data_IF_125331722044
#
_entry.id   IF_125331722044
#
_cell.length_a   1.000
_cell.length_b   1.000
_cell.length_c   1.000
_cell.angle_alpha   90.00
_cell.angle_beta   90.00
_cell.angle_gamma   90.00
#
_symmetry.space_group_name_H-M   'P 1'
#
loop_
_entity.id
_entity.type
_entity.pdbx_description
1 polymer ?
#
# COMPACT_ATOMS: atom_id res chain seq x y z
N UNK A 1 -15.25 15.06 -70.68
CA UNK A 1 -15.35 16.27 -69.74
C UNK A 1 -15.51 14.79 -67.96
N UNK A 2 -14.88 14.77 -67.15
CA UNK A 2 -15.08 13.73 -66.19
C UNK A 2 -16.32 14.15 -65.13
N UNK A 3 -17.41 13.52 -65.75
CA UNK A 3 -18.21 13.75 -64.15
C UNK A 3 -17.84 12.43 -63.05
N UNK A 4 -16.89 11.97 -63.16
CA UNK A 4 -16.64 11.24 -61.94
C UNK A 4 -15.68 11.85 -60.71
N UNK A 5 -15.41 12.95 -60.89
CA UNK A 5 -14.85 13.94 -59.97
C UNK A 5 -15.50 14.47 -58.83
N UNK A 6 -17.08 14.95 -59.72
CA UNK A 6 -17.87 15.67 -58.80
C UNK A 6 -18.91 15.23 -57.27
N UNK A 7 -18.54 13.60 -57.60
CA UNK A 7 -19.46 12.67 -56.86
C UNK A 7 -18.57 12.27 -55.71
N UNK A 8 -17.53 12.30 -55.61
CA UNK A 8 -16.74 11.29 -54.47
C UNK A 8 -15.37 12.35 -54.22
N UNK A 9 -15.45 13.56 -53.65
CA UNK A 9 -14.72 14.50 -53.05
C UNK A 9 -15.22 14.70 -52.18
N UNK A 10 -14.19 13.90 -51.07
CA UNK A 10 -14.50 14.22 -49.80
C UNK A 10 -13.98 15.38 -49.17
N UNK A 11 -14.80 16.35 -48.92
CA UNK A 11 -14.69 17.60 -48.46
C UNK A 11 -13.83 17.42 -47.19
N UNK A 12 -12.45 17.53 -47.51
CA UNK A 12 -11.76 17.59 -46.24
C UNK A 12 -12.14 18.53 -45.17
N UNK A 13 -11.98 18.12 -43.89
CA UNK A 13 -12.63 19.39 -42.63
C UNK A 13 -11.76 20.33 -42.63
N UNK A 14 -11.69 21.17 -42.60
CA UNK A 14 -11.16 22.59 -42.50
C UNK A 14 -10.24 22.45 -41.15
N UNK A 15 -8.86 22.92 -41.27
CA UNK A 15 -7.85 22.61 -40.01
C UNK A 15 -8.47 22.65 -38.69
N UNK A 16 -9.34 24.14 -38.97
CA UNK A 16 -10.11 24.51 -37.51
C UNK A 16 -11.16 23.39 -36.87
N UNK A 17 -12.04 22.43 -37.42
CA UNK A 17 -13.05 22.12 -37.90
C UNK A 17 -11.84 20.53 -37.00
N UNK A 18 -11.26 19.93 -37.44
CA UNK A 18 -10.43 19.09 -37.22
C UNK A 18 -9.79 19.27 -36.14
N UNK A 19 -9.21 20.24 -35.37
CA UNK A 19 -8.91 20.77 -33.97
C UNK A 19 -9.78 20.69 -33.10
N UNK A 20 -10.87 21.30 -33.21
CA UNK A 20 -12.09 21.39 -32.45
C UNK A 20 -12.49 19.94 -32.20
N UNK A 21 -12.34 19.16 -33.23
CA UNK A 21 -13.63 17.66 -32.83
C UNK A 21 -12.10 16.87 -32.15
N UNK A 22 -11.00 16.57 -32.53
CA UNK A 22 -9.72 16.27 -31.49
C UNK A 22 -9.60 16.90 -30.43
N UNK A 23 -9.78 18.17 -30.14
CA UNK A 23 -9.70 19.05 -28.43
C UNK A 23 -11.58 17.91 -27.95
N UNK A 24 -12.43 18.33 -28.57
CA UNK A 24 -13.58 17.38 -27.59
C UNK A 24 -13.20 16.15 -27.81
N UNK A 25 -13.21 15.42 -28.86
CA UNK A 25 -12.72 13.95 -28.06
C UNK A 25 -11.50 13.78 -27.26
N UNK A 26 -10.76 14.24 -26.85
CA UNK A 26 -9.66 14.27 -25.67
C UNK A 26 -10.15 14.63 -24.10
N UNK A 27 -11.27 15.56 -24.31
CA UNK A 27 -11.95 15.90 -23.04
C UNK A 27 -12.89 15.25 -23.04
N UNK A 28 -13.70 14.48 -23.70
CA UNK A 28 -14.84 13.36 -23.27
C UNK A 28 -13.85 12.26 -22.55
N UNK A 29 -12.54 11.57 -23.17
CA UNK A 29 -12.21 10.55 -23.21
C UNK A 29 -11.45 10.84 -21.66
N UNK A 30 -10.91 11.71 -21.26
CA UNK A 30 -10.15 12.94 -20.12
C UNK A 30 -11.40 12.18 -19.12
N UNK A 31 -12.69 13.04 -19.28
CA UNK A 31 -13.86 13.55 -18.07
C UNK A 31 -14.23 11.63 -17.59
N UNK A 32 -14.33 10.99 -19.27
CA UNK A 32 -15.05 9.57 -19.02
C UNK A 32 -14.05 8.93 -17.83
N UNK A 33 -12.62 9.29 -18.22
CA UNK A 33 -11.36 8.01 -17.52
C UNK A 33 -11.74 8.53 -16.24
N UNK A 34 -11.56 9.67 -15.95
CA UNK A 34 -11.35 10.40 -14.51
C UNK A 34 -13.27 10.40 -13.60
N UNK A 35 -13.71 10.01 -14.38
CA UNK A 35 -15.29 9.72 -13.66
C UNK A 35 -15.20 8.16 -13.43
N UNK A 36 -14.42 7.52 -14.36
CA UNK A 36 -14.54 5.88 -13.97
C UNK A 36 -13.95 5.73 -13.12
N UNK A 37 -12.94 6.28 -12.83
CA UNK A 37 -11.91 6.23 -11.79
C UNK A 37 -11.94 6.56 -10.30
N UNK A 38 -13.26 7.34 -9.86
CA UNK A 38 -14.04 7.48 -8.97
C UNK A 38 -14.76 6.82 -9.02
N UNK A 39 -15.58 5.87 -9.88
CA UNK A 39 -16.78 4.92 -9.60
C UNK A 39 -15.82 3.68 -9.68
N UNK A 40 -14.73 3.58 -9.32
CA UNK A 40 -13.37 2.53 -9.09
C UNK A 40 -13.80 1.25 -10.76
N UNK A 41 -14.32 1.70 -11.98
CA UNK A 41 -14.24 0.60 -12.97
C UNK A 41 -12.48 1.20 -13.97
N UNK A 42 -11.65 0.78 -12.85
CA UNK A 42 -10.23 1.00 -13.24
C UNK A 42 -9.84 0.61 -14.98
N UNK A 43 -10.21 -0.58 -15.23
CA UNK A 43 -10.06 -0.71 -16.56
C UNK A 43 -10.66 0.07 -17.79
N UNK A 44 -11.67 0.53 -17.55
CA UNK A 44 -12.03 1.45 -18.26
C UNK A 44 -11.56 2.73 -17.87
N UNK A 45 -11.23 2.88 -16.69
CA UNK A 45 -10.38 4.03 -16.70
C UNK A 45 -8.86 4.08 -17.48
N UNK A 46 -8.41 3.14 -17.41
CA UNK A 46 -6.99 2.78 -17.79
C UNK A 46 -7.47 3.14 -19.66
N UNK A 47 -8.62 2.63 -19.95
CA UNK A 47 -8.46 2.84 -21.84
C UNK A 47 -9.38 4.18 -21.57
N UNK A 48 -9.76 4.78 -21.16
CA UNK A 48 -9.65 6.40 -21.92
C UNK A 48 -8.85 7.00 -21.90
N UNK A 49 -8.29 6.97 -20.55
CA UNK A 49 -6.92 7.70 -19.88
C UNK A 49 -5.57 7.61 -21.11
N UNK A 50 -5.73 6.27 -21.57
CA UNK A 50 -4.14 5.91 -22.40
C UNK A 50 -5.30 6.69 -24.08
N UNK A 51 -6.19 6.51 -24.24
CA UNK A 51 -6.05 7.17 -25.36
C UNK A 51 -6.40 8.82 -25.55
N UNK A 52 -6.78 9.12 -24.29
CA UNK A 52 -6.48 11.01 -24.11
C UNK A 52 -5.17 10.90 -24.12
N UNK A 53 -4.11 10.40 -23.57
CA UNK A 53 -2.61 10.80 -23.66
C UNK A 53 -2.42 10.32 -25.24
N UNK A 54 -2.76 9.77 -26.01
CA UNK A 54 -2.64 9.35 -27.22
C UNK A 54 -2.65 10.59 -27.86
N UNK A 55 -4.12 11.34 -27.62
CA UNK A 55 -3.93 12.87 -28.33
C UNK A 55 -3.42 13.57 -27.29
N UNK A 56 -3.34 14.08 -26.72
CA UNK A 56 -2.51 14.65 -25.97
C UNK A 56 -1.07 14.10 -24.81
N UNK A 57 -0.16 14.04 -24.92
CA UNK A 57 0.85 13.51 -23.97
C UNK A 57 1.76 14.35 -23.72
N UNK A 58 1.28 15.64 -23.50
CA UNK A 58 1.93 16.28 -21.92
C UNK A 58 0.65 16.98 -21.38
N UNK A 59 -0.86 15.63 -21.10
CA UNK A 59 -1.45 16.07 -20.20
C UNK A 59 -1.46 15.80 -18.72
N UNK A 60 -0.73 15.95 -17.47
CA UNK A 60 -0.49 15.39 -16.89
C UNK A 60 -1.23 15.01 -15.87
N UNK A 61 -2.40 15.75 -15.92
CA UNK A 61 -3.36 14.79 -15.09
C UNK A 61 -3.94 14.00 -15.72
N UNK A 62 -4.01 13.44 -16.79
CA UNK A 62 -4.15 11.88 -17.33
C UNK A 62 -3.18 11.32 -17.11
N UNK A 63 -2.23 11.99 -16.77
CA UNK A 63 -1.11 10.56 -16.34
C UNK A 63 -1.11 10.71 -14.79
N UNK A 64 -1.53 11.45 -14.29
CA UNK A 64 -1.82 11.03 -12.42
C UNK A 64 -2.90 10.58 -12.55
N UNK A 65 -3.94 10.67 -12.94
CA UNK A 65 -5.43 9.45 -12.97
C UNK A 65 -4.87 8.12 -13.72
N UNK A 66 -4.25 8.07 -14.73
CA UNK A 66 -3.57 7.44 -15.17
C UNK A 66 -2.90 5.85 -14.33
N UNK A 67 -1.66 6.87 -13.88
CA UNK A 67 -0.72 6.37 -12.56
C UNK A 67 -1.67 5.60 -11.17
N UNK A 68 -2.82 6.30 -10.52
CA UNK A 68 -3.70 5.75 -9.71
C UNK A 68 -4.61 5.24 -10.30
N UNK A 69 -5.03 4.56 -11.31
CA UNK A 69 -5.48 3.41 -12.00
C UNK A 69 -4.77 2.00 -12.51
N UNK A 70 -3.63 2.38 -12.75
CA UNK A 70 -2.56 1.35 -12.65
C UNK A 70 -2.80 0.81 -11.05
N UNK A 71 -2.11 1.54 -9.83
CA UNK A 71 -1.54 1.60 -8.87
C UNK A 71 -2.96 0.80 -8.14
N UNK A 72 -4.13 1.11 -8.20
CA UNK A 72 -5.48 0.37 -7.91
C UNK A 72 -5.70 -1.16 -8.52
N UNK A 73 -5.15 -1.47 -9.65
CA UNK A 73 -5.26 -2.87 -10.52
C UNK A 73 -3.34 -3.61 -10.15
N UNK A 74 -3.04 -3.03 -9.24
CA UNK A 74 -1.70 -3.52 -9.00
C UNK A 74 -0.60 -3.55 -10.64
N UNK A 75 -0.94 -3.08 -11.13
CA UNK A 75 -0.08 -2.89 -12.71
C UNK A 75 1.42 -1.87 -12.05
N UNK A 76 1.98 -1.67 -10.87
CA UNK A 76 3.24 -1.06 -10.71
C UNK A 76 4.03 -0.40 -11.15
N UNK A 77 4.31 -1.46 -12.34
CA UNK A 77 5.74 -0.50 -13.29
C UNK A 77 5.33 0.06 -13.84
N UNK A 78 3.69 -0.09 -14.74
CA UNK A 78 2.95 0.61 -15.65
C UNK A 78 2.89 2.28 -14.50
N UNK A 79 1.80 2.24 -13.45
CA UNK A 79 2.22 3.53 -12.75
C UNK A 79 3.20 4.13 -12.49
N UNK A 80 4.60 3.19 -12.19
CA UNK A 80 5.99 3.98 -11.93
C UNK A 80 6.35 4.79 -13.38
N UNK A 81 6.19 4.33 -14.68
CA UNK A 81 6.69 5.09 -15.59
C UNK A 81 5.82 6.15 -16.05
N UNK A 82 4.20 6.13 -15.52
CA UNK A 82 3.66 7.72 -15.77
C UNK A 82 4.19 8.40 -14.69
N UNK A 83 4.21 8.08 -14.01
CA UNK A 83 5.20 8.98 -12.21
C UNK A 83 6.67 9.70 -12.93
N UNK A 84 7.24 8.81 -13.36
CA UNK A 84 8.47 9.01 -14.36
C UNK A 84 8.58 9.93 -15.26
N UNK A 85 7.35 9.81 -16.35
CA UNK A 85 7.06 10.69 -17.03
C UNK A 85 6.64 11.80 -16.49
N UNK A 86 5.66 12.22 -15.64
CA UNK A 86 5.47 13.20 -14.64
C UNK A 86 6.35 13.79 -14.33
N UNK A 87 7.46 13.33 -13.58
CA UNK A 87 8.63 13.70 -12.78
C UNK A 87 9.85 14.26 -14.07
N UNK A 88 9.90 14.16 -15.13
CA UNK A 88 10.66 14.43 -16.47
C UNK A 88 10.18 15.85 -16.32
N UNK A 89 8.81 16.05 -16.60
CA UNK A 89 8.36 17.33 -16.84
C UNK A 89 8.32 18.15 -16.19
N UNK A 90 8.31 18.03 -14.31
CA UNK A 90 8.19 18.49 -13.73
C UNK A 90 9.06 18.07 -12.47
N UNK A 91 10.62 18.15 -12.64
CA UNK A 91 11.61 17.63 -11.68
C UNK A 91 11.60 17.96 -10.23
N UNK A 92 10.94 19.38 -10.12
CA UNK A 92 10.77 19.60 -8.51
C UNK A 92 9.44 19.49 -8.29
N UNK A 93 8.58 18.53 -8.55
CA UNK A 93 7.66 18.44 -7.83
C UNK A 93 7.85 16.82 -6.76
N UNK A 94 7.97 17.76 -5.73
CA UNK A 94 8.21 16.84 -4.09
C UNK A 94 6.91 15.44 -4.30
N UNK A 95 5.80 15.88 -4.69
CA UNK A 95 4.75 15.17 -4.23
C UNK A 95 4.50 13.76 -5.73
N UNK A 96 5.23 14.41 -6.94
CA UNK A 96 5.32 13.08 -7.76
C UNK A 96 6.69 12.13 -7.55
N UNK A 97 7.75 12.85 -6.90
CA UNK A 97 8.46 11.89 -6.12
C UNK A 97 8.43 11.19 -5.21
N UNK A 98 7.22 11.58 -4.33
CA UNK A 98 6.87 11.24 -3.16
C UNK A 98 5.85 9.64 -3.49
N UNK A 99 5.19 9.80 -4.35
CA UNK A 99 4.58 8.76 -4.99
C UNK A 99 5.08 8.17 -5.73
N UNK A 100 6.40 8.43 -6.19
CA UNK A 100 7.41 7.53 -7.32
C UNK A 100 7.82 6.83 -5.69
N UNK A 101 8.04 6.70 -4.79
CA UNK A 101 8.78 6.05 -4.01
C UNK A 101 7.91 5.18 -3.18
N UNK A 102 6.53 5.63 -2.89
CA UNK A 102 5.67 4.85 -2.83
C UNK A 102 5.47 3.07 -3.81
N UNK A 103 5.62 3.63 -4.81
CA UNK A 103 4.96 2.82 -5.92
C UNK A 103 6.00 1.88 -6.17
N UNK A 104 7.87 2.36 -5.89
CA UNK A 104 8.86 1.79 -5.83
C UNK A 104 9.23 0.76 -4.43
N UNK A 105 8.46 1.23 -3.59
CA UNK A 105 8.20 0.36 -2.07
C UNK A 105 7.50 -1.14 -2.33
N UNK A 106 5.87 -0.72 -3.09
CA UNK A 106 5.34 -1.45 -3.46
C UNK A 106 5.34 -2.50 -4.59
N UNK A 107 6.80 -2.09 -5.23
CA UNK A 107 7.62 -2.85 -6.32
C UNK A 107 8.57 -4.10 -5.51
N UNK A 108 8.98 -3.46 -4.53
CA UNK A 108 9.86 -3.98 -4.01
C UNK A 108 11.36 -3.42 -4.77
N UNK A 109 11.29 -2.49 -5.09
CA UNK A 109 12.49 -2.00 -5.85
C UNK A 109 12.72 -0.76 -4.80
N UNK A 110 14.15 -1.32 -3.85
CA UNK A 110 14.73 -0.45 -3.04
C UNK A 110 15.50 0.61 -3.35
N UNK A 111 16.33 0.47 -4.64
CA UNK A 111 17.23 1.02 -5.26
C UNK A 111 16.65 1.99 -6.06
N UNK A 112 15.73 1.81 -6.79
CA UNK A 112 14.48 3.31 -7.53
C UNK A 112 13.93 4.11 -6.27
N UNK A 113 13.73 3.28 -5.05
CA UNK A 113 12.76 4.45 -3.92
C UNK A 113 14.39 5.24 -3.42
N UNK A 114 15.01 4.61 -3.42
CA UNK A 114 16.58 5.59 -2.83
C UNK A 114 16.85 6.50 -3.46
N UNK A 115 16.99 6.28 -5.49
CA UNK A 115 17.40 7.19 -6.09
C UNK A 115 16.27 8.59 -5.79
N UNK A 116 15.01 8.28 -5.99
CA UNK A 116 14.06 9.12 -5.61
C UNK A 116 14.10 9.90 -4.86
N UNK A 117 14.31 9.17 -3.62
CA UNK A 117 14.04 10.26 -2.32
C UNK A 117 15.69 11.00 -2.40
N UNK A 118 16.35 10.53 -2.43
CA UNK A 118 17.68 11.32 -2.89
C UNK A 118 17.90 12.46 -3.65
N UNK A 119 16.79 12.86 -4.58
CA UNK A 119 16.76 13.33 -5.52
C UNK A 119 15.57 14.90 -4.77
N UNK A 120 14.45 14.11 -4.25
CA UNK A 120 13.95 14.76 -3.14
C UNK A 120 13.98 15.44 -2.29
N UNK A 121 15.36 14.46 -1.17
CA UNK A 121 15.92 15.42 -0.26
C UNK A 121 16.95 17.31 -0.54
N UNK A 122 17.52 16.70 -1.84
CA UNK A 122 18.30 17.74 -2.64
C UNK A 122 17.12 18.96 -3.33
N UNK A 123 16.02 18.43 -2.88
CA UNK A 123 14.54 19.79 -3.40
C UNK A 123 14.60 20.16 -2.02
N UNK A 124 13.64 19.65 -1.37
CA UNK A 124 13.93 20.04 0.22
C UNK A 124 14.19 19.25 1.06
N UNK A 125 15.10 19.73 1.89
CA UNK A 125 16.28 18.80 3.00
C UNK A 125 15.68 18.80 3.98
N UNK A 126 14.13 19.22 4.77
CA UNK A 126 13.39 19.12 5.74
C UNK A 126 12.35 18.95 5.37
N UNK A 127 12.16 17.74 4.71
CA UNK A 127 10.80 17.31 4.28
C UNK A 127 10.92 15.42 4.77
N UNK A 128 10.20 15.67 6.32
CA UNK A 128 9.64 13.90 6.68
C UNK A 128 9.62 12.98 6.12
N UNK A 129 8.96 13.30 5.00
CA UNK A 129 8.31 11.77 4.42
C UNK A 129 9.66 11.35 3.46
N UNK A 130 10.47 12.36 3.00
CA UNK A 130 11.85 11.83 2.49
C UNK A 130 12.23 11.07 3.40
N UNK A 131 12.31 11.44 4.51
CA UNK A 131 13.77 10.53 5.21
C UNK A 131 12.73 9.41 5.45
N UNK A 132 11.49 9.21 5.76
CA UNK A 132 10.80 8.28 6.38
C UNK A 132 11.32 6.95 5.30
N UNK A 133 10.57 7.67 3.90
CA UNK A 133 10.80 6.74 2.48
C UNK A 133 12.00 5.92 2.57
N UNK A 134 13.37 6.90 2.13
CA UNK A 134 14.78 7.13 2.78
C UNK A 134 15.05 5.78 3.64
N UNK A 135 14.63 6.10 4.24
CA UNK A 135 14.79 4.51 5.62
C UNK A 135 14.06 3.26 5.28
N UNK A 136 12.67 3.20 4.88
CA UNK A 136 12.26 2.21 4.26
C UNK A 136 12.94 1.55 3.21
N UNK A 137 13.85 2.34 2.46
CA UNK A 137 14.56 1.58 1.28
C UNK A 137 15.98 1.37 2.40
N UNK A 138 16.53 2.02 2.96
CA UNK A 138 17.68 1.44 3.63
C UNK A 138 16.91 0.15 4.31
N UNK A 139 16.11 -0.28 4.95
CA UNK A 139 15.70 -1.28 5.51
C UNK A 139 15.20 -2.52 4.18
N UNK A 140 14.78 -2.23 3.39
CA UNK A 140 14.50 -2.96 2.54
C UNK A 140 16.43 -3.41 1.49
N UNK A 141 17.32 -3.01 1.95
CA UNK A 141 18.60 -3.31 1.18
C UNK A 141 19.17 -3.46 2.57
N UNK A 142 18.88 -3.62 3.89
CA UNK A 142 19.06 -4.43 5.19
C UNK A 142 20.24 -3.50 5.76
N UNK A 143 20.36 -2.18 5.16
CA UNK A 143 20.85 -0.92 5.97
C UNK A 143 20.67 -0.82 7.09
N UNK A 144 20.23 -1.10 8.21
CA UNK A 144 19.35 -0.97 9.33
C UNK A 144 19.83 0.53 10.26
N UNK A 145 21.49 0.71 10.25
CA UNK A 145 22.09 1.76 10.82
C UNK A 145 21.34 2.83 10.14
N UNK A 146 21.77 2.76 8.79
CA UNK A 146 21.28 3.80 8.05
C UNK A 146 19.65 4.30 8.25
N UNK A 147 18.92 3.37 8.40
CA UNK A 147 17.34 3.74 8.49
C UNK A 147 17.37 4.54 9.86
N UNK A 148 17.65 3.45 10.59
CA UNK A 148 17.77 4.45 12.35
C UNK A 148 18.21 5.44 12.05
N UNK A 149 19.06 6.32 11.22
CA UNK A 149 19.43 7.52 11.56
C UNK A 149 18.61 8.52 10.48
N UNK A 150 18.33 7.91 9.15
CA UNK A 150 17.14 8.70 8.62
C UNK A 150 15.98 8.63 9.62
N UNK A 151 15.24 7.79 10.04
CA UNK A 151 14.37 8.00 11.16
C UNK A 151 14.44 8.87 12.10
N UNK A 152 15.82 9.25 12.46
CA UNK A 152 16.33 9.75 13.54
C UNK A 152 16.44 11.55 13.21
N UNK A 153 16.32 11.81 11.82
CA UNK A 153 16.20 12.80 11.00
C UNK A 153 15.10 13.18 11.07
N UNK A 154 14.18 12.15 10.44
CA UNK A 154 12.81 12.43 10.01
C UNK A 154 11.82 13.23 11.54
N UNK A 155 12.28 12.36 12.60
CA UNK A 155 11.90 12.60 14.05
C UNK A 155 12.23 13.98 14.84
N UNK A 156 13.78 14.75 14.54
CA UNK A 156 14.44 15.66 14.47
C UNK A 156 13.15 17.06 13.88
N UNK A 157 12.88 16.43 12.95
CA UNK A 157 12.12 17.50 12.17
C UNK A 157 10.28 17.38 12.17
N UNK A 158 10.12 16.41 12.83
CA UNK A 158 8.95 16.59 13.68
C UNK A 158 9.03 15.06 14.29
N UNK A 159 8.41 15.92 15.45
CA UNK A 159 8.84 14.90 16.81
C UNK A 159 7.35 14.00 16.82
N UNK A 160 6.18 14.69 16.29
CA UNK A 160 4.88 13.45 16.27
C UNK A 160 4.53 13.03 15.25
N UNK A 161 5.63 12.29 14.46
CA UNK A 161 5.79 11.45 13.13
C UNK A 161 5.76 9.72 13.85
N UNK A 162 4.86 9.51 14.89
CA UNK A 162 4.74 8.18 15.10
C UNK A 162 4.93 6.86 14.08
N UNK A 163 5.05 7.12 13.03
CA UNK A 163 5.08 6.12 12.37
C UNK A 163 6.65 5.99 11.62
N UNK A 164 7.50 6.87 11.78
CA UNK A 164 8.83 6.99 12.00
C UNK A 164 9.19 6.76 13.18
N UNK A 165 8.65 6.85 14.03
CA UNK A 165 8.91 6.35 15.69
C UNK A 165 8.65 4.99 16.11
N UNK A 166 7.62 4.03 16.01
CA UNK A 166 7.66 3.04 15.82
C UNK A 166 8.35 2.01 14.92
N UNK A 167 8.81 2.58 13.54
CA UNK A 167 9.22 1.79 12.79
C UNK A 167 10.77 1.87 13.54
N UNK A 168 11.41 2.64 14.15
CA UNK A 168 12.46 3.05 14.15
C UNK A 168 12.74 2.65 15.90
N UNK A 169 12.26 2.28 16.44
CA UNK A 169 11.94 1.78 17.94
C UNK A 169 11.88 -0.18 17.55
N UNK A 170 11.40 -0.87 16.56
CA UNK A 170 11.57 -1.77 15.64
C UNK A 170 13.11 -2.14 15.25
N UNK A 171 13.26 -0.96 14.68
CA UNK A 171 14.72 -1.17 14.26
C UNK A 171 15.90 -0.80 14.92
N UNK A 172 15.76 -0.40 16.17
CA UNK A 172 16.67 -0.11 17.38
C UNK A 172 16.46 -1.53 18.50
N UNK A 173 15.36 -2.10 18.55
CA UNK A 173 15.05 -3.69 19.48
C UNK A 173 16.29 -4.29 18.61
N UNK A 174 15.85 -4.80 17.24
CA UNK A 174 16.52 -5.62 16.28
C UNK A 174 17.99 -5.05 15.99
N UNK A 175 18.64 -4.10 16.37
CA UNK A 175 20.22 -3.90 16.48
C UNK A 175 20.55 -4.39 18.00
N UNK A 176 19.60 -4.08 19.06
CA UNK A 176 20.09 -4.58 20.50
C UNK A 176 20.06 -3.42 21.05
N UNK A 177 19.81 -2.65 21.00
CA UNK A 177 19.84 -1.21 21.55
C UNK A 177 18.52 -1.04 22.13
N UNK A 178 18.62 -1.69 23.17
CA UNK A 178 16.84 -1.97 23.74
C UNK A 178 16.19 -0.58 24.62
N UNK A 179 17.76 -0.09 25.02
CA UNK A 179 17.43 1.46 25.88
C UNK A 179 16.43 2.22 25.29
N UNK A 180 16.51 2.66 23.96
CA UNK A 180 16.92 3.34 23.12
C UNK A 180 14.88 2.73 22.28
N UNK A 181 15.16 2.02 21.92
CA UNK A 181 13.75 1.16 21.99
C UNK A 181 12.85 1.51 22.76
N UNK A 182 13.23 1.32 24.30
CA UNK A 182 12.11 1.34 25.29
C UNK A 182 11.75 2.91 24.96
N UNK A 183 12.78 3.76 25.12
CA UNK A 183 11.72 5.15 24.86
C UNK A 183 11.32 5.74 23.76
N UNK A 184 11.25 5.02 22.78
CA UNK A 184 10.34 5.18 21.85
C UNK A 184 9.13 4.58 22.03
N UNK A 185 9.35 3.46 22.45
CA UNK A 185 8.03 2.46 22.77
C UNK A 185 7.36 3.27 23.59
N UNK A 186 7.69 3.85 25.24
CA UNK A 186 6.98 4.92 25.71
C UNK A 186 6.54 5.85 26.06
N UNK A 187 7.28 6.59 24.62
CA UNK A 187 6.89 8.19 24.07
C UNK A 187 5.34 7.30 23.10
N UNK A 188 5.68 6.40 22.27
CA UNK A 188 4.33 5.81 21.90
C UNK A 188 3.26 5.18 22.64
N UNK A 189 3.49 4.42 23.50
CA UNK A 189 2.04 4.00 24.65
C UNK A 189 1.62 5.32 25.47
N UNK A 190 2.56 6.51 25.33
CA UNK A 190 1.64 7.52 26.07
C UNK A 190 0.78 8.45 25.26
N UNK A 191 1.19 8.10 23.81
CA UNK A 191 0.07 9.22 22.80
C UNK A 191 -1.12 8.62 22.38
N UNK A 192 -0.55 6.75 21.83
CA UNK A 192 -1.56 6.01 21.26
C UNK A 192 -1.80 4.88 22.24
N UNK A 193 -3.33 4.94 22.14
CA UNK A 193 -4.09 3.54 22.87
C UNK A 193 -4.56 2.41 22.32
N UNK A 194 -4.07 1.68 22.84
CA UNK A 194 -5.03 0.51 22.01
C UNK A 194 -4.33 0.45 20.45
N UNK A 195 -3.52 0.51 20.07
CA UNK A 195 -2.45 -0.03 18.93
C UNK A 195 -1.83 -1.25 18.81
N UNK A 196 -2.26 -2.03 18.55
CA UNK A 196 -1.04 -3.11 18.27
C UNK A 196 0.20 -3.50 18.26
N UNK A 197 0.29 -3.00 16.93
CA UNK A 197 2.16 -2.51 16.69
C UNK A 197 2.65 -2.41 17.91
N UNK A 198 2.12 -0.48 18.40
CA UNK A 198 2.46 0.03 19.67
C UNK A 198 2.72 -0.63 20.92
N UNK A 199 1.42 -1.77 21.15
CA UNK A 199 1.21 -2.62 22.07
C UNK A 199 2.36 -3.63 22.18
N UNK A 200 3.08 -4.27 20.54
CA UNK A 200 3.89 -5.36 20.70
C UNK A 200 5.51 -4.60 20.36
N UNK A 201 5.42 -3.59 20.12
CA UNK A 201 6.71 -3.62 20.37
C UNK A 201 7.19 -3.05 21.97
N UNK A 202 6.19 -2.17 22.93
CA UNK A 202 6.68 -2.38 24.15
C UNK A 202 6.86 -3.39 24.54
N UNK A 203 5.79 -4.93 24.40
CA UNK A 203 5.84 -5.93 24.90
C UNK A 203 7.27 -6.84 24.80
N UNK A 204 7.59 -6.75 23.57
CA UNK A 204 9.34 -6.60 22.89
C UNK A 204 10.41 -6.39 23.57
N UNK A 205 10.25 -5.28 23.90
CA UNK A 205 11.17 -4.44 24.71
C UNK A 205 11.13 -5.04 26.05
N UNK A 206 9.67 -4.94 26.78
CA UNK A 206 10.00 -5.48 28.04
C UNK A 206 11.21 -7.23 28.39
N UNK A 207 10.70 -8.01 27.52
CA UNK A 207 11.36 -9.39 27.02
C UNK A 207 12.88 -8.99 26.55
N UNK A 208 13.11 -8.21 25.81
CA UNK A 208 14.84 -7.86 25.84
C UNK A 208 14.95 -7.69 26.71
N UNK A 209 14.56 -6.49 27.80
CA UNK A 209 15.04 -6.40 29.33
C UNK A 209 15.04 -7.26 30.22
N UNK A 210 14.56 -8.11 29.51
CA UNK A 210 14.48 -9.66 30.50
C UNK A 210 13.49 -9.33 31.48
N UNK A 211 12.71 -8.62 31.74
CA UNK A 211 11.58 -7.89 32.24
C UNK A 211 10.25 -9.24 32.38
N UNK A 212 10.26 -10.49 32.37
CA UNK A 212 9.53 -11.46 31.89
C UNK A 212 7.87 -11.40 32.10
N UNK A 213 7.85 -10.53 33.60
CA UNK A 213 6.40 -10.59 34.43
C UNK A 213 5.85 -9.58 33.54
N UNK A 214 6.42 -8.27 33.04
CA UNK A 214 6.21 -7.03 32.85
C UNK A 214 5.67 -7.84 31.24
N UNK A 215 6.69 -8.39 30.61
CA UNK A 215 6.43 -8.83 29.29
C UNK A 215 5.16 -9.27 28.93
N UNK A 216 4.84 -10.39 29.40
CA UNK A 216 3.87 -11.57 30.09
C UNK A 216 2.66 -9.96 29.97
N UNK A 217 2.79 -9.47 31.07
CA UNK A 217 0.91 -8.48 31.22
C UNK A 217 1.25 -7.81 29.62
N UNK A 218 2.15 -7.42 28.65
CA UNK A 218 2.45 -6.08 27.90
C UNK A 218 1.79 -7.05 26.57
N UNK A 219 2.24 -8.21 26.53
CA UNK A 219 1.21 -9.06 25.61
C UNK A 219 0.05 -9.49 25.61
N UNK A 220 -0.56 -9.71 27.30
CA UNK A 220 -1.80 -9.64 27.40
C UNK A 220 -2.68 -8.30 27.05
N UNK A 221 -2.35 -7.28 27.17
CA UNK A 221 -2.95 -6.55 26.51
C UNK A 221 -2.70 -6.28 24.83
N UNK A 222 -2.03 -6.36 24.40
CA UNK A 222 -2.16 -6.92 22.73
C UNK A 222 -3.59 -7.84 22.29
N UNK A 223 -3.29 -8.54 23.38
CA UNK A 223 -4.53 -9.75 22.71
C UNK A 223 -5.97 -9.17 23.35
N UNK A 224 -5.61 -8.64 24.41
CA UNK A 224 -6.93 -7.65 24.31
C UNK A 224 -7.29 -6.86 23.63
N UNK A 225 -6.38 -6.22 22.71
CA UNK A 225 -6.47 -5.01 21.84
C UNK A 225 -6.44 -5.51 20.68
N UNK A 226 -6.32 -7.08 20.26
CA UNK A 226 -6.34 -7.52 19.06
C UNK A 226 -6.48 -9.08 19.13
N UNK A 227 -7.59 -10.07 19.73
CA UNK A 227 -7.65 -11.59 19.98
C UNK A 227 -7.48 -12.31 19.01
N UNK A 228 -6.70 -11.66 17.95
CA UNK A 228 -6.12 -12.74 16.31
C UNK A 228 -4.95 -12.27 16.22
N UNK A 229 -4.13 -11.51 16.88
CA UNK A 229 -2.57 -11.28 17.12
C UNK A 229 -1.93 -12.50 17.28
N UNK A 230 -1.73 -13.15 16.25
CA UNK A 230 -1.14 -14.86 15.95
C UNK A 230 0.72 -14.28 17.10
N UNK A 231 1.10 -13.35 16.55
CA UNK A 231 2.89 -13.13 17.07
C UNK A 231 2.55 -12.87 19.07
N UNK A 232 1.30 -12.27 19.06
CA UNK A 232 1.49 -11.68 20.81
C UNK A 232 0.94 -13.05 21.45
N UNK A 233 0.23 -13.92 20.84
CA UNK A 233 0.07 -15.44 21.20
C UNK A 233 1.79 -16.56 21.36
N UNK A 234 2.07 -16.10 20.64
CA UNK A 234 3.65 -17.01 20.41
C UNK A 234 4.63 -16.22 21.08
N UNK A 235 4.91 -15.10 20.74
CA UNK A 235 5.53 -14.50 21.75
C UNK A 235 5.24 -14.50 23.53
N UNK A 236 4.22 -14.53 23.61
CA UNK A 236 3.33 -14.59 25.35
C UNK A 236 3.71 -16.49 25.45
N UNK A 237 3.66 -17.22 24.95
CA UNK A 237 3.55 -18.47 25.03
C UNK A 237 5.50 -18.82 25.52
N UNK A 238 6.18 -18.30 24.82
CA UNK A 238 7.95 -17.87 25.36
C UNK A 238 7.86 -17.67 26.35
N UNK A 239 7.51 -16.28 26.55
CA UNK A 239 7.66 -15.87 27.46
C UNK A 239 7.19 -16.39 29.19
N UNK A 240 5.62 -17.20 29.13
CA UNK A 240 5.26 -18.21 30.13
C UNK A 240 6.43 -19.06 30.25
N UNK A 241 6.73 -19.86 29.08
CA UNK A 241 7.78 -20.75 29.33
C UNK A 241 8.70 -20.20 29.92
N UNK A 242 9.74 -19.89 30.12
CA UNK A 242 10.73 -18.84 30.59
C UNK A 242 10.08 -18.76 32.36
N UNK A 243 8.94 -18.24 32.40
CA UNK A 243 8.72 -18.06 33.89
C UNK A 243 8.28 -19.55 34.28
N UNK A 244 8.34 -20.62 33.82
CA UNK A 244 7.78 -21.71 34.20
C UNK A 244 6.36 -22.25 34.65
N UNK A 245 5.19 -21.26 33.32
CA UNK A 245 4.18 -21.52 33.38
C UNK A 245 4.11 -21.98 31.83
N UNK A 246 3.75 -23.83 31.93
CA UNK A 246 4.15 -24.39 30.93
C UNK A 246 2.46 -24.31 30.18
N UNK A 247 1.57 -24.66 31.26
CA UNK A 247 0.50 -24.60 31.16
C UNK A 247 -0.26 -23.80 30.30
N UNK A 248 0.16 -22.12 30.47
CA UNK A 248 -0.27 -21.42 30.28
C UNK A 248 0.76 -20.62 28.69
N UNK A 249 1.77 -21.61 28.54
CA UNK A 249 2.24 -21.43 27.34
C UNK A 249 1.94 -22.85 26.23
N UNK A 250 1.05 -23.67 26.51
CA UNK A 250 0.76 -24.39 25.83
C UNK A 250 -0.68 -24.03 25.16
N UNK A 251 -1.10 -23.32 26.51
CA UNK A 251 -2.58 -22.51 25.86
C UNK A 251 -2.61 -21.53 24.41
N UNK A 252 -1.46 -20.66 24.68
CA UNK A 252 -1.10 -20.00 24.18
C UNK A 252 -0.97 -20.04 22.42
N UNK A 253 -0.02 -21.25 22.48
CA UNK A 253 0.63 -22.36 21.40
C UNK A 253 -0.50 -22.89 20.22
N UNK A 254 -1.53 -23.54 21.48
CA UNK A 254 -2.88 -23.79 20.61
C UNK A 254 -4.30 -22.60 20.47
N UNK A 255 -3.70 -21.65 20.63
CA UNK A 255 -4.43 -19.98 19.74
C UNK A 255 -4.08 -19.56 19.40
N UNK A 256 -2.61 -19.82 19.22
CA UNK A 256 -1.91 -19.40 17.96
C UNK A 256 -2.20 -20.47 16.68
N UNK A 257 -1.84 -21.43 17.05
CA UNK A 257 -1.95 -22.37 15.76
C UNK A 257 -3.48 -23.00 15.46
N UNK A 258 -4.59 -22.68 16.02
CA UNK A 258 -5.93 -22.26 15.56
C UNK A 258 -6.21 -21.51 14.97
N UNK A 259 -5.88 -20.37 15.21
CA UNK A 259 -5.97 -18.99 14.42
C UNK A 259 -5.08 -19.32 13.11
N UNK A 260 -4.16 -20.00 12.75
CA UNK A 260 -3.14 -19.96 12.03
C UNK A 260 -3.73 -21.02 10.78
N UNK A 261 -4.99 -22.45 11.46
CA UNK A 261 -5.15 -22.90 10.69
C UNK A 261 -6.55 -22.34 9.46
N UNK A 262 -6.29 -22.79 7.91
CA UNK A 262 -6.96 -21.72 7.26
C UNK A 262 -8.54 -22.74 7.46
N UNK A 263 -10.25 -21.75 7.30
CA UNK A 263 -11.12 -22.68 7.35
C UNK A 263 -10.90 -23.56 6.50
N UNK A 264 -11.72 -25.19 7.09
CA UNK A 264 -11.61 -26.25 6.17
C UNK A 264 -11.91 -25.30 4.99
N UNK A 265 -11.37 -26.06 3.71
CA UNK A 265 -11.94 -25.73 2.78
C UNK A 265 -13.22 -26.40 2.12
N UNK A 266 -14.01 -26.11 2.14
CA UNK A 266 -15.64 -26.36 1.65
C UNK A 266 -15.48 -27.66 0.73
N UNK A 267 -15.32 -28.64 1.29
CA UNK A 267 -15.48 -30.21 0.65
C UNK A 267 -16.11 -30.04 -0.61
N UNK A 268 -15.65 -30.32 -1.52
CA UNK A 268 -16.25 -30.66 -2.66
C UNK A 268 -17.51 -30.68 -2.97
N UNK A 269 -18.17 -31.68 -2.23
CA UNK A 269 -19.34 -32.18 -1.89
C UNK A 269 -20.53 -30.97 -1.37
N UNK A 270 -20.25 -29.64 -0.84
CA UNK A 270 -20.85 -28.82 -0.54
C UNK A 270 -21.07 -27.67 -1.64
N UNK A 271 -20.07 -27.51 -2.64
CA UNK A 271 -20.00 -26.92 -3.65
C UNK A 271 -20.83 -27.50 -4.71
N UNK A 272 -20.58 -28.88 -5.01
CA UNK A 272 -21.27 -29.56 -5.68
C UNK A 272 -23.09 -29.93 -5.55
N UNK A 273 -23.32 -29.35 -3.74
CA UNK A 273 -24.50 -29.53 -3.53
C UNK A 273 -25.28 -28.03 -3.58
N UNK A 274 -24.35 -26.94 -3.63
CA UNK A 274 -25.06 -25.58 -4.19
C UNK A 274 -24.84 -25.47 -5.06
N UNK A 275 -24.17 -25.88 -6.21
CA UNK A 275 -24.15 -26.11 -7.42
C UNK A 275 -26.00 -26.64 -8.03
N UNK A 276 -26.31 -27.58 -7.14
CA UNK A 276 -27.21 -28.63 -7.60
C UNK A 276 -28.90 -27.78 -7.49
N UNK A 277 -28.56 -27.21 -6.08
CA UNK A 277 -29.48 -26.16 -5.31
C UNK A 277 -29.67 -25.05 -6.41
N UNK A 278 -28.60 -24.36 -6.99
CA UNK A 278 -29.13 -23.43 -7.76
C UNK A 278 -28.98 -23.71 -8.87
N UNK A 279 -28.88 -24.93 -9.70
CA UNK A 279 -29.53 -25.84 -10.70
C UNK A 279 -31.24 -25.90 -10.97
N UNK A 280 -31.69 -26.36 -9.45
CA UNK A 280 -33.32 -26.52 -8.90
C UNK A 280 -33.36 -25.40 -8.61
N UNK A 281 -33.32 -24.37 -8.53
CA UNK A 281 -33.48 -23.46 -8.50
C UNK A 281 -33.71 -22.15 -9.45
N UNK A 282 -33.93 -23.11 -10.87
CA UNK A 282 -33.64 -21.71 -11.95
C UNK A 282 -35.23 -21.26 -12.21
N UNK A 283 -35.39 -19.85 -12.00
CA UNK A 283 -36.31 -19.22 -11.91
C UNK A 283 -37.16 -19.24 -13.47
N UNK A 284 -36.66 -19.67 -14.28
CA UNK A 284 -36.79 -20.25 -16.38
C UNK A 284 -37.62 -21.18 -16.32
N UNK A 285 -37.43 -22.25 -15.40
CA UNK A 285 -38.13 -23.85 -15.29
C UNK A 285 -39.93 -23.46 -15.04
N UNK A 286 -40.29 -22.31 -14.44
CA UNK A 286 -41.53 -21.98 -14.13
C UNK A 286 -42.42 -21.80 -15.13
N UNK A 287 -42.04 -22.25 -16.19
CA UNK A 287 -42.45 -20.76 -17.49
C UNK A 287 -42.95 -21.93 -18.69
N UNK A 288 -41.91 -22.71 -18.63
CA UNK A 288 -41.75 -24.07 -19.58
C UNK A 288 -42.80 -25.63 -18.90
N UNK A 289 -44.15 -25.55 -19.08
CA UNK A 289 -44.99 -26.47 -18.83
C UNK A 289 -46.06 -26.04 -19.34
N UNK A 290 -46.00 -26.88 -21.00
CA UNK A 290 -47.02 -26.46 -21.66
C UNK A 290 -46.55 -27.94 -22.87
#
# INVERSE_FOLDING_TARGET
>A
MNIFKALFGSKSKPAEEVKKDVTRDFNVLKYDGVRALRERQFDYAIQCLLRAIEINGADLECRDNLSQAFIATDNLSQAYEQLQKMAEECPDNIAVLLRMADVAYMMENYTAMADVCEKAMMLDGDNVQVYFYYAKACCGHGDLTNAVVMLSKALLLNADFDAARLLRGELLLESGDVEEAAEDADTLCARIEGNEDVLLLKARVEKAKGCMAEAEIAYGKVIDANPFSIDAYRERGEVRKALGNDEGANADEAAANEMQQEPPQPTEGIEQNIKKKMQQMDPYKVFNNE
#
